data_IF_851802112503
#
_entry.id   IF_851802112503
#
_cell.length_a   1.000
_cell.length_b   1.000
_cell.length_c   1.000
_cell.angle_alpha   90.00
_cell.angle_beta   90.00
_cell.angle_gamma   90.00
#
_symmetry.space_group_name_H-M   'P 1'
#
loop_
_entity.id
_entity.type
_entity.pdbx_description
1 polymer ?
#
# COMPACT_ATOMS: atom_id res chain seq x y z
N UNK A 1 23.93 16.51 14.27
CA UNK A 1 22.97 16.84 14.10
C UNK A 1 22.54 17.33 13.48
N UNK A 2 22.94 18.56 13.00
CA UNK A 2 22.23 19.42 11.81
C UNK A 2 21.45 19.13 10.68
N UNK A 3 22.44 18.19 9.98
CA UNK A 3 21.45 17.68 8.42
C UNK A 3 19.56 17.12 9.05
N UNK A 4 19.74 16.92 10.00
CA UNK A 4 18.53 16.07 10.45
C UNK A 4 17.74 16.86 10.99
N UNK A 5 18.28 17.95 11.51
CA UNK A 5 17.13 19.20 12.13
C UNK A 5 16.75 20.08 10.88
N UNK A 6 17.43 20.33 9.88
CA UNK A 6 17.29 20.98 8.58
C UNK A 6 15.92 20.34 8.26
N UNK A 7 16.26 18.86 7.59
CA UNK A 7 15.29 18.14 7.34
C UNK A 7 14.14 18.17 7.89
N UNK A 8 14.16 18.08 9.76
CA UNK A 8 12.82 17.95 10.10
C UNK A 8 11.94 19.16 10.55
N UNK A 9 12.78 20.42 9.96
CA UNK A 9 12.59 21.98 10.31
C UNK A 9 11.59 21.72 8.81
N UNK A 10 12.06 21.80 7.96
CA UNK A 10 11.84 22.25 6.51
C UNK A 10 10.56 20.92 5.76
N UNK A 11 10.11 19.60 6.49
CA UNK A 11 9.27 18.99 6.40
C UNK A 11 7.99 19.13 7.52
N UNK A 12 8.65 20.11 8.98
CA UNK A 12 7.54 20.23 9.65
C UNK A 12 7.92 19.03 10.62
N UNK A 13 8.59 17.85 10.53
CA UNK A 13 8.57 16.84 11.70
C UNK A 13 8.41 17.06 13.26
N UNK A 14 7.38 16.48 14.21
CA UNK A 14 7.83 17.00 15.44
C UNK A 14 8.44 16.36 16.16
N UNK A 15 8.75 15.06 15.55
CA UNK A 15 9.03 13.54 16.62
C UNK A 15 10.85 13.36 16.26
N UNK A 16 11.28 13.33 17.26
CA UNK A 16 12.81 12.47 16.83
C UNK A 16 13.62 11.78 15.88
N UNK A 17 13.80 12.68 14.86
CA UNK A 17 14.63 11.59 14.02
C UNK A 17 16.44 11.10 14.66
N UNK A 18 16.42 9.99 14.45
CA UNK A 18 17.63 9.13 14.98
C UNK A 18 18.47 9.07 13.81
N UNK A 19 19.90 8.92 13.92
CA UNK A 19 20.85 8.59 12.70
C UNK A 19 21.68 7.67 13.15
N UNK A 20 22.31 6.87 12.34
CA UNK A 20 22.64 5.39 12.90
C UNK A 20 24.30 5.86 12.01
N UNK A 21 25.13 6.79 12.60
CA UNK A 21 26.14 7.55 11.44
C UNK A 21 27.13 6.40 10.96
N UNK A 22 27.33 5.06 11.85
CA UNK A 22 28.77 3.64 12.02
C UNK A 22 27.72 3.17 11.31
N UNK A 23 26.45 2.74 10.77
CA UNK A 23 25.69 1.72 10.62
C UNK A 23 25.61 0.24 11.87
N UNK A 24 25.84 0.82 13.18
CA UNK A 24 26.04 -0.18 14.17
C UNK A 24 24.63 -0.48 14.16
N UNK A 25 24.06 -0.58 14.20
CA UNK A 25 22.65 -0.68 14.46
C UNK A 25 21.70 -1.08 13.18
N UNK A 26 22.03 -1.22 11.91
CA UNK A 26 22.45 -1.59 10.55
C UNK A 26 22.56 -3.05 10.40
N UNK A 27 23.79 -3.01 11.29
CA UNK A 27 24.38 -4.13 11.34
C UNK A 27 24.17 -5.27 12.44
N UNK A 28 24.07 -4.87 13.61
CA UNK A 28 23.00 -5.58 14.80
C UNK A 28 21.87 -6.37 14.42
N UNK A 29 21.18 -5.35 13.21
CA UNK A 29 19.81 -5.45 12.95
C UNK A 29 19.91 -6.93 11.78
N UNK A 30 21.00 -7.00 11.07
CA UNK A 30 21.40 -7.62 9.93
C UNK A 30 20.57 -6.95 8.78
N UNK A 31 20.18 -6.24 8.87
CA UNK A 31 19.79 -5.46 7.52
C UNK A 31 20.29 -4.54 6.80
N UNK A 32 22.22 -4.60 6.81
CA UNK A 32 23.02 -4.20 5.74
C UNK A 32 22.81 -4.40 4.84
N UNK A 33 22.94 -3.98 3.87
CA UNK A 33 22.47 -4.20 2.21
C UNK A 33 23.81 -4.32 1.96
N UNK A 34 24.21 -5.85 1.89
CA UNK A 34 24.98 -6.07 1.02
C UNK A 34 25.80 -6.31 -0.37
N UNK A 35 24.76 -5.97 -0.90
CA UNK A 35 24.76 -5.50 -2.37
C UNK A 35 25.73 -3.94 -2.87
N UNK A 36 25.94 -3.28 -2.26
CA UNK A 36 26.87 -2.53 -2.19
C UNK A 36 28.00 -2.79 -1.41
N UNK A 37 29.08 -2.71 -2.81
CA UNK A 37 30.45 -3.24 -2.43
C UNK A 37 31.20 -2.01 -1.34
N UNK A 38 31.95 -2.28 -0.30
CA UNK A 38 32.52 -1.21 0.47
C UNK A 38 32.98 -0.11 0.15
N UNK A 39 33.76 -0.16 -1.61
CA UNK A 39 34.87 1.16 -1.91
C UNK A 39 33.28 2.10 -2.33
N UNK A 40 31.95 1.83 -2.52
CA UNK A 40 31.08 2.22 -2.86
C UNK A 40 30.77 3.55 -1.74
N UNK A 41 30.04 4.86 -2.52
CA UNK A 41 29.49 5.55 -1.58
C UNK A 41 28.63 5.77 -0.79
N UNK A 42 27.64 4.24 -1.35
CA UNK A 42 26.67 4.17 -0.54
C UNK A 42 26.83 2.78 0.77
N UNK A 43 28.10 2.74 0.60
CA UNK A 43 28.31 1.37 1.69
C UNK A 43 27.78 1.44 2.84
N UNK A 44 27.59 0.79 3.70
CA UNK A 44 26.61 0.77 5.08
C UNK A 44 25.02 1.52 4.77
N UNK A 45 24.48 1.53 3.99
CA UNK A 45 22.65 1.50 3.85
C UNK A 45 22.21 0.64 4.27
N UNK A 46 21.31 0.62 4.80
CA UNK A 46 20.36 -0.70 5.10
C UNK A 46 19.70 -0.91 3.50
N UNK A 47 18.96 -2.46 3.79
CA UNK A 47 17.43 -2.83 3.27
C UNK A 47 16.44 -1.65 3.70
N UNK A 48 15.68 -1.20 1.98
CA UNK A 48 14.91 -0.23 3.11
C UNK A 48 13.54 -1.53 3.70
N UNK A 49 13.49 -0.72 4.81
CA UNK A 49 12.62 -1.59 5.83
C UNK A 49 12.08 -0.72 6.92
N UNK A 50 10.79 -1.37 7.27
CA UNK A 50 9.88 -0.48 7.94
C UNK A 50 9.76 -1.64 9.17
N UNK A 51 10.48 -1.27 10.49
CA UNK A 51 9.83 -2.42 11.52
C UNK A 51 8.76 -1.60 12.31
N UNK A 52 7.45 -2.55 12.81
CA UNK A 52 6.83 -2.35 14.09
C UNK A 52 7.36 -3.02 15.05
N UNK A 53 7.30 -2.66 16.32
CA UNK A 53 7.76 -2.65 17.73
C UNK A 53 6.72 -2.15 18.90
N UNK A 54 6.62 -3.00 19.94
CA UNK A 54 5.70 -2.89 20.78
C UNK A 54 6.45 -2.34 21.88
N UNK A 55 5.92 -1.85 23.09
CA UNK A 55 6.46 -0.84 23.84
C UNK A 55 7.91 -1.46 24.44
N UNK A 56 7.70 -2.85 24.57
CA UNK A 56 8.65 -3.46 25.15
C UNK A 56 9.90 -3.69 24.27
N UNK A 57 10.04 -2.86 23.22
CA UNK A 57 11.37 -3.17 22.10
C UNK A 57 11.25 -4.36 21.16
N UNK A 58 9.76 -5.12 21.33
CA UNK A 58 9.77 -6.44 20.70
C UNK A 58 9.55 -6.08 18.97
N UNK A 59 9.79 -6.66 18.07
CA UNK A 59 9.48 -6.41 16.48
C UNK A 59 7.88 -7.28 16.37
N UNK A 60 7.28 -6.88 16.19
CA UNK A 60 6.00 -7.31 15.83
C UNK A 60 5.66 -7.40 14.35
N UNK A 61 6.14 -6.62 13.65
CA UNK A 61 5.91 -6.94 12.33
C UNK A 61 7.65 -6.27 11.55
N UNK A 62 7.74 -6.96 10.35
CA UNK A 62 8.45 -6.01 9.27
C UNK A 62 7.97 -5.98 7.86
N UNK A 63 8.08 -4.52 7.49
CA UNK A 63 7.61 -4.43 5.64
C UNK A 63 9.06 -4.30 4.99
N UNK A 64 9.71 -5.25 4.38
CA UNK A 64 10.84 -4.89 3.72
C UNK A 64 10.50 -5.01 1.67
N UNK A 65 11.15 -4.57 1.12
CA UNK A 65 11.09 -4.73 -0.54
C UNK A 65 12.41 -5.31 -1.04
N UNK A 66 12.64 -5.84 -2.04
CA UNK A 66 13.93 -5.92 -2.17
C UNK A 66 14.40 -5.14 -3.25
N UNK A 67 13.52 -3.69 -3.56
CA UNK A 67 14.26 -2.58 -4.42
C UNK A 67 14.78 -1.30 -3.15
N UNK A 68 15.42 -0.81 -3.42
CA UNK A 68 15.59 0.33 -2.41
C UNK A 68 14.83 1.20 -2.05
N UNK A 69 14.49 1.64 -3.31
CA UNK A 69 13.22 2.82 -4.02
C UNK A 69 11.71 2.12 -3.80
N UNK A 70 11.52 0.91 -3.06
CA UNK A 70 9.96 1.04 -3.00
C UNK A 70 9.77 0.56 -1.62
N UNK A 71 8.78 1.23 -1.43
CA UNK A 71 8.73 1.48 0.25
C UNK A 71 7.11 1.49 0.60
N UNK A 72 6.42 0.52 1.77
CA UNK A 72 5.56 0.87 1.85
C UNK A 72 5.08 1.98 2.11
N UNK A 73 3.51 2.65 2.24
CA UNK A 73 3.26 3.89 2.74
C UNK A 73 3.02 3.56 4.38
N UNK A 74 3.12 4.98 5.53
CA UNK A 74 3.00 4.83 6.77
C UNK A 74 1.43 4.49 6.49
N UNK A 75 0.63 4.98 6.29
CA UNK A 75 -0.81 5.13 5.77
C UNK A 75 -1.26 3.45 5.94
N UNK A 76 -0.42 3.23 4.95
CA UNK A 76 -0.78 1.13 4.73
C UNK A 76 -0.02 0.66 5.54
N UNK A 77 0.66 0.73 6.41
CA UNK A 77 1.07 0.11 7.52
C UNK A 77 0.60 0.09 8.79
N UNK A 78 -0.43 1.10 8.60
CA UNK A 78 -1.10 1.31 9.50
C UNK A 78 -2.63 0.69 10.05
N UNK A 79 -2.78 0.88 8.43
CA UNK A 79 -4.24 0.11 7.74
C UNK A 79 -3.90 -1.38 8.49
N UNK A 80 -2.70 -2.02 7.84
CA UNK A 80 -2.44 -3.67 8.20
C UNK A 80 -2.32 -3.59 9.63
N UNK A 81 -1.77 -2.55 10.36
CA UNK A 81 -1.21 -2.92 12.17
C UNK A 81 -3.12 -3.06 12.81
N UNK A 82 -3.56 -1.59 12.20
CA UNK A 82 -4.70 -1.26 13.27
C UNK A 82 -6.17 -1.53 12.65
N UNK A 83 -5.92 -2.12 11.34
CA UNK A 83 -7.78 -1.99 10.85
C UNK A 83 -7.90 -0.77 10.31
N UNK A 84 -7.57 0.33 10.14
CA UNK A 84 -8.06 1.43 10.15
C UNK A 84 -6.74 2.70 9.77
N UNK A 85 -7.53 3.90 8.57
CA UNK A 85 -6.53 4.92 8.15
C UNK A 85 -7.54 6.05 8.52
N UNK A 86 -6.18 7.33 8.62
CA UNK A 86 -7.62 8.50 8.85
C UNK A 86 -6.61 9.24 8.08
N UNK A 87 -7.85 10.34 7.64
CA UNK A 87 -7.36 10.97 6.11
C UNK A 87 -7.63 11.02 5.05
N UNK A 88 -8.14 10.09 4.54
CA UNK A 88 -8.52 9.36 3.09
C UNK A 88 -9.88 9.68 2.52
N UNK A 89 -9.85 10.17 1.16
CA UNK A 89 -10.67 10.96 1.17
C UNK A 89 -11.45 9.37 -0.03
N UNK A 90 -13.05 9.16 0.77
CA UNK A 90 -13.79 8.21 0.28
C UNK A 90 -14.33 8.55 -0.96
N UNK A 91 -14.76 7.56 -1.48
CA UNK A 91 -16.11 7.57 -2.58
C UNK A 91 -17.27 6.24 -1.96
N UNK A 92 -18.12 6.89 -2.25
CA UNK A 92 -19.66 5.88 -1.93
C UNK A 92 -20.03 5.51 -3.24
N UNK A 93 -20.86 4.47 -3.58
CA UNK A 93 -21.72 3.93 -4.40
C UNK A 93 -22.34 2.77 -3.78
N UNK A 94 -23.78 3.14 -4.12
CA UNK A 94 -25.02 2.19 -3.49
C UNK A 94 -25.78 1.73 -4.48
N UNK A 95 -25.92 0.44 -4.49
CA UNK A 95 -26.26 -0.49 -5.46
C UNK A 95 -28.26 -1.27 -4.63
N UNK A 96 -28.62 -1.78 -5.27
CA UNK A 96 -29.83 -2.60 -4.50
C UNK A 96 -29.16 -3.82 -3.93
N UNK A 97 -27.79 -3.96 -3.96
CA UNK A 97 -27.50 -4.98 -3.39
C UNK A 97 -26.45 -5.36 -2.46
N UNK A 98 -25.31 -3.97 -2.49
CA UNK A 98 -24.72 -3.55 -1.70
C UNK A 98 -24.43 -1.96 -1.39
N UNK A 99 -23.99 -1.77 -0.07
CA UNK A 99 -23.02 -0.52 0.02
C UNK A 99 -21.66 -0.57 -0.35
N UNK A 100 -20.85 0.29 -1.05
CA UNK A 100 -19.06 0.00 -1.37
C UNK A 100 -18.98 1.55 -0.93
N UNK A 101 -17.59 1.56 0.28
CA UNK A 101 -17.32 2.90 -0.22
C UNK A 101 -15.43 1.98 -0.10
N UNK A 102 -15.33 3.17 -1.63
CA UNK A 102 -13.32 3.01 -1.43
C UNK A 102 -13.01 4.21 -1.32
N UNK A 103 -11.72 3.79 -1.35
CA UNK A 103 -10.54 4.78 -0.97
C UNK A 103 -9.14 4.12 -1.40
N UNK A 104 -8.10 5.34 -1.06
CA UNK A 104 -6.62 4.69 -1.28
C UNK A 104 -5.93 5.43 0.17
N UNK A 105 -4.93 4.41 0.20
CA UNK A 105 -4.36 4.53 1.88
C UNK A 105 -3.23 6.27 1.31
N UNK A 106 -3.72 6.60 0.64
CA UNK A 106 -2.75 8.07 0.35
C UNK A 106 -3.18 8.53 -0.80
N UNK A 107 -4.10 9.95 -0.90
CA UNK A 107 -3.67 10.85 -1.67
C UNK A 107 -2.43 11.98 -2.46
N UNK A 108 -1.84 11.74 -2.18
CA UNK A 108 -0.59 12.12 -2.40
C UNK A 108 0.55 11.18 -2.35
N UNK A 109 0.88 10.80 -3.93
CA UNK A 109 2.10 9.36 -4.18
C UNK A 109 3.09 9.93 -5.05
N UNK A 110 4.05 9.18 -4.88
CA UNK A 110 5.40 9.47 -5.05
C UNK A 110 6.16 7.82 -5.84
N UNK A 111 6.96 8.22 -6.92
CA UNK A 111 7.46 7.58 -7.47
C UNK A 111 8.00 5.98 -6.50
N UNK A 112 7.64 4.39 -7.44
CA UNK A 112 8.13 3.62 -5.93
C UNK A 112 7.03 3.73 -4.42
N UNK A 113 6.42 4.64 -4.34
CA UNK A 113 5.56 4.24 -3.36
C UNK A 113 4.73 2.89 -3.60
N UNK A 114 4.61 2.11 -2.56
CA UNK A 114 3.47 1.30 -2.16
C UNK A 114 2.42 1.70 -1.38
N UNK A 115 1.05 2.26 -2.15
CA UNK A 115 -0.04 2.01 -1.48
C UNK A 115 -0.80 1.09 -1.24
N UNK A 116 -2.54 1.11 -0.58
CA UNK A 116 -3.21 0.07 -0.54
C UNK A 116 -4.63 1.02 -0.75
N UNK A 117 -5.21 0.17 -2.01
CA UNK A 117 -6.99 0.50 -2.24
C UNK A 117 -7.48 -0.46 -1.28
N UNK A 118 -8.36 0.07 -0.82
CA UNK A 118 -9.42 -0.51 0.12
C UNK A 118 -11.15 -0.45 -0.68
N UNK A 119 -11.31 -1.13 -0.04
CA UNK A 119 -12.92 -1.60 -0.77
C UNK A 119 -13.56 -1.89 0.29
N UNK A 120 -14.20 -1.16 0.94
CA UNK A 120 -15.63 -1.76 2.35
C UNK A 120 -16.64 -1.57 2.06
N UNK A 121 -17.21 -3.05 2.31
CA UNK A 121 -18.65 -3.88 1.64
C UNK A 121 -19.91 -3.40 2.88
N UNK A 122 -20.85 -3.65 2.66
CA UNK A 122 -22.11 -3.58 3.12
C UNK A 122 -23.49 -4.06 2.25
N UNK A 123 -23.52 -5.13 2.90
CA UNK A 123 -24.47 -5.92 2.57
C UNK A 123 -25.89 -6.11 3.32
N UNK A 124 -27.05 -5.54 2.46
CA UNK A 124 -28.28 -5.78 3.48
C UNK A 124 -28.47 -7.03 3.96
N UNK A 125 -29.21 -7.34 5.41
CA UNK A 125 -29.71 -8.45 5.67
C UNK A 125 -29.95 -9.37 4.68
N UNK A 126 -29.52 -10.98 4.99
CA UNK A 126 -29.96 -11.83 3.83
C UNK A 126 -29.26 -12.21 2.63
N UNK A 127 -28.35 -10.95 2.37
CA UNK A 127 -27.77 -11.11 1.14
C UNK A 127 -26.42 -11.52 1.24
N UNK A 128 -26.44 -11.98 0.37
CA UNK A 128 -24.27 -12.56 0.31
C UNK A 128 -23.75 -12.70 -1.09
N UNK A 129 -22.98 -11.94 -1.48
CA UNK A 129 -22.10 -12.46 -2.65
C UNK A 129 -20.90 -13.82 -2.49
N UNK A 130 -20.35 -14.25 -3.62
CA UNK A 130 -19.87 -15.66 -3.40
C UNK A 130 -18.17 -14.85 -2.83
N UNK A 131 -17.23 -15.98 -2.81
CA UNK A 131 -16.05 -15.56 -2.06
C UNK A 131 -15.12 -16.19 -3.61
N UNK A 132 -14.38 -15.58 -3.62
CA UNK A 132 -13.28 -15.85 -4.66
C UNK A 132 -13.05 -17.63 -5.28
N UNK A 133 -12.70 -18.17 -3.95
CA UNK A 133 -12.89 -19.58 -4.46
C UNK A 133 -13.78 -20.49 -4.60
N UNK A 134 -14.81 -20.13 -4.86
CA UNK A 134 -15.79 -20.43 -5.83
C UNK A 134 -16.12 -21.11 -6.72
N UNK A 135 -16.48 -22.34 -6.60
CA UNK A 135 -16.64 -23.26 -8.23
C UNK A 135 -17.74 -22.89 -8.94
N UNK A 136 -18.22 -22.60 -10.14
CA UNK A 136 -18.94 -22.73 -10.94
C UNK A 136 -20.02 -21.72 -10.66
N UNK A 137 -19.57 -20.39 -9.69
CA UNK A 137 -20.24 -19.29 -9.68
C UNK A 137 -19.69 -17.90 -10.26
N UNK A 138 -20.40 -16.79 -10.12
CA UNK A 138 -19.61 -15.73 -9.94
C UNK A 138 -19.25 -15.13 -8.74
N UNK A 139 -17.87 -14.87 -8.45
CA UNK A 139 -17.78 -14.56 -7.16
C UNK A 139 -17.82 -13.32 -7.43
N UNK A 140 -17.38 -12.20 -6.40
CA UNK A 140 -17.00 -10.70 -6.17
C UNK A 140 -15.54 -10.60 -6.57
N UNK A 141 -15.14 -10.01 -7.86
CA UNK A 141 -13.96 -9.49 -8.07
C UNK A 141 -13.60 -8.24 -8.13
N UNK A 142 -12.32 -7.97 -7.48
CA UNK A 142 -12.02 -6.73 -7.80
C UNK A 142 -10.82 -6.87 -8.92
N UNK A 143 -10.75 -6.14 -9.97
CA UNK A 143 -9.53 -6.04 -11.23
C UNK A 143 -9.17 -4.71 -11.09
N UNK A 144 -7.84 -4.13 -11.23
CA UNK A 144 -7.54 -3.05 -11.73
C UNK A 144 -7.12 -3.18 -12.90
N UNK A 145 -7.16 -2.10 -13.93
CA UNK A 145 -6.27 -2.25 -15.46
C UNK A 145 -5.01 -2.08 -15.37
N UNK A 146 -4.44 -2.46 -16.36
CA UNK A 146 -3.10 -2.76 -16.61
C UNK A 146 -2.96 -1.56 -17.08
N UNK A 147 -1.42 -0.87 -16.54
CA UNK A 147 -0.97 0.53 -16.84
C UNK A 147 0.73 0.03 -16.61
N UNK A 148 1.25 1.55 -17.23
CA UNK A 148 2.86 1.20 -17.11
C UNK A 148 3.59 2.05 -16.12
N UNK A 149 1.77 2.89 -15.13
CA UNK A 149 1.93 4.25 -14.18
C UNK A 149 1.99 3.37 -12.53
N UNK A 150 1.96 2.14 -12.67
CA UNK A 150 2.07 1.45 -11.41
C UNK A 150 2.13 -0.04 -11.60
N UNK A 151 2.24 -1.24 -10.72
CA UNK A 151 1.95 -2.10 -10.68
C UNK A 151 1.17 -2.81 -9.38
N UNK A 152 0.22 -3.44 -9.82
CA UNK A 152 -1.12 -3.92 -9.07
C UNK A 152 -0.37 -4.91 -8.56
N UNK A 153 -0.69 -5.40 -7.08
CA UNK A 153 -0.74 -6.97 -6.56
C UNK A 153 -1.67 -8.13 -6.71
N UNK A 154 -2.11 -8.63 -6.33
CA UNK A 154 -3.20 -9.48 -6.07
C UNK A 154 -4.47 -9.08 -5.02
N UNK A 155 -5.36 -8.95 -5.55
CA UNK A 155 -6.76 -8.46 -4.19
C UNK A 155 -6.26 -9.56 -3.01
N UNK A 156 -6.16 -8.72 -2.04
CA UNK A 156 -5.89 -9.88 -0.51
C UNK A 156 -7.84 -9.82 0.35
N UNK A 157 -8.43 -10.93 0.41
CA UNK A 157 -9.47 -10.70 0.50
C UNK A 157 -9.89 -11.56 1.96
N UNK A 158 -10.94 -11.08 2.63
CA UNK A 158 -11.08 -11.23 4.49
C UNK A 158 -11.52 -13.48 4.13
N UNK A 159 -11.47 -13.85 5.18
CA UNK A 159 -11.60 -15.40 5.26
C UNK A 159 -12.94 -15.39 4.89
N UNK A 160 -13.82 -16.16 4.37
CA UNK A 160 -15.26 -16.50 3.65
C UNK A 160 -15.71 -17.27 4.80
N UNK A 161 -17.42 -16.95 4.70
CA UNK A 161 -17.92 -17.90 5.66
C UNK A 161 -18.26 -18.77 5.13
N UNK A 162 -18.76 -20.13 5.52
CA UNK A 162 -19.17 -21.60 4.49
C UNK A 162 -20.63 -21.27 4.61
N UNK A 163 -21.73 -20.95 3.25
CA UNK A 163 -22.91 -20.96 3.85
C UNK A 163 -23.57 -22.44 3.15
N UNK A 164 -24.54 -22.82 3.50
CA UNK A 164 -25.46 -24.01 3.05
C UNK A 164 -26.97 -23.54 2.31
N UNK A 165 -27.02 -24.07 0.97
CA UNK A 165 -28.21 -23.84 0.37
C UNK A 165 -28.97 -24.94 0.12
N UNK A 166 -30.24 -24.49 0.78
CA UNK A 166 -31.15 -25.76 0.66
C UNK A 166 -31.49 -25.99 -0.49
N UNK A 167 -31.75 -25.12 -1.16
CA UNK A 167 -32.68 -25.27 -2.60
C UNK A 167 -31.38 -26.11 -3.40
N UNK A 168 -30.59 -26.09 -3.20
CA UNK A 168 -29.82 -26.77 -4.67
C UNK A 168 -28.89 -28.03 -3.70
N UNK A 169 -29.00 -27.81 -2.29
CA UNK A 169 -27.84 -29.15 -1.54
C UNK A 169 -26.99 -28.46 -1.59
N UNK A 170 -25.66 -27.17 -2.03
CA UNK A 170 -24.73 -27.25 -2.01
C UNK A 170 -24.15 -26.47 -1.21
N UNK A 171 -22.66 -26.68 -0.85
CA UNK A 171 -22.23 -25.57 0.42
C UNK A 171 -21.42 -24.71 -0.23
N UNK A 172 -21.26 -23.13 -0.02
CA UNK A 172 -20.34 -22.80 -0.87
C UNK A 172 -20.03 -21.30 -0.02
N UNK A 173 -18.43 -21.39 -0.36
CA UNK A 173 -18.03 -19.68 0.53
C UNK A 173 -19.03 -18.73 0.07
N UNK A 174 -19.02 -17.79 0.93
CA UNK A 174 -19.78 -16.71 0.91
C UNK A 174 -19.05 -15.28 1.68
N UNK A 175 -19.27 -14.10 1.20
CA UNK A 175 -19.30 -13.33 2.31
C UNK A 175 -20.35 -12.24 2.17
N UNK A 176 -20.78 -11.92 3.64
CA UNK A 176 -22.40 -11.66 4.28
C UNK A 176 -22.03 -10.13 5.36
N UNK A 177 -23.16 -9.61 5.21
CA UNK A 177 -22.97 -8.56 5.97
C UNK A 177 -21.48 -7.05 6.26
N UNK A 178 -20.62 -7.07 6.30
CA UNK A 178 -19.31 -6.16 6.39
C UNK A 178 -18.13 -6.89 5.89
N UNK A 179 -17.63 -6.46 5.15
CA UNK A 179 -15.62 -7.40 4.54
C UNK A 179 -15.58 -6.45 3.91
N UNK A 180 -14.00 -6.07 3.88
CA UNK A 180 -12.98 -5.87 3.03
C UNK A 180 -11.89 -6.13 2.12
N UNK A 181 -11.98 -5.94 0.84
CA UNK A 181 -10.75 -6.57 -0.05
C UNK A 181 -10.08 -5.20 -0.22
N UNK A 182 -8.96 -5.56 -0.03
CA UNK A 182 -7.37 -4.58 -0.45
C UNK A 182 -6.77 -4.72 -1.23
N UNK A 183 -6.33 -4.01 -2.17
CA UNK A 183 -5.24 -4.43 -3.12
C UNK A 183 -4.03 -3.35 -3.20
N UNK A 184 -3.13 -3.99 -2.95
CA UNK A 184 -1.80 -3.19 -3.10
C UNK A 184 -1.28 -2.94 -4.55
N UNK A 185 -1.21 -1.44 -4.17
CA UNK A 185 -0.47 -0.70 -6.20
C UNK A 185 1.09 -0.22 -5.71
N UNK A 186 1.64 -0.47 -6.11
CA UNK A 186 3.14 -0.12 -6.39
C UNK A 186 3.45 1.30 -7.63
N UNK A 187 3.62 2.62 -7.08
CA UNK A 187 3.93 3.25 -8.46
C UNK A 187 4.81 3.18 -9.26
N UNK A 188 4.56 3.22 -10.58
CA UNK A 188 6.21 3.12 -11.18
C UNK A 188 7.08 4.23 -10.57
N UNK A 189 8.40 4.00 -10.89
CA UNK A 189 9.52 4.70 -10.94
C UNK A 189 9.87 5.60 -11.74
N UNK A 190 10.52 7.09 -11.23
CA UNK A 190 10.57 8.47 -11.37
C UNK A 190 10.01 8.36 -12.88
N UNK A 191 11.80 7.43 -13.67
CA UNK A 191 11.78 7.60 -15.24
C UNK A 191 10.39 7.53 -16.14
N UNK A 192 9.71 6.26 -15.26
CA UNK A 192 8.12 5.91 -16.29
C UNK A 192 7.06 6.85 -15.45
N UNK A 193 7.20 7.31 -14.31
CA UNK A 193 6.50 8.58 -13.99
C UNK A 193 6.65 9.81 -14.49
N UNK A 194 7.91 10.28 -15.37
CA UNK A 194 8.10 11.71 -15.53
C UNK A 194 7.11 12.53 -16.05
N UNK A 195 6.04 12.01 -17.60
CA UNK A 195 5.27 12.09 -17.80
C UNK A 195 4.41 13.34 -17.30
N UNK A 196 4.21 12.04 -15.90
CA UNK A 196 2.66 12.49 -15.43
C UNK A 196 3.81 13.72 -14.52
N UNK A 197 4.97 13.47 -13.92
CA UNK A 197 5.52 14.43 -13.27
C UNK A 197 5.56 15.57 -13.79
N UNK A 198 5.62 15.84 -15.32
CA UNK A 198 6.09 17.48 -15.73
C UNK A 198 4.41 17.62 -16.33
N UNK A 199 3.76 17.09 -16.35
CA UNK A 199 2.44 17.20 -16.85
C UNK A 199 1.41 17.54 -15.84
N UNK A 200 0.00 16.70 -15.82
CA UNK A 200 -0.83 17.37 -15.06
C UNK A 200 -0.74 16.43 -13.72
N UNK A 201 0.52 16.18 -12.82
CA UNK A 201 0.84 15.76 -11.71
C UNK A 201 -0.66 14.66 -11.10
N UNK A 202 -1.70 14.28 -11.72
CA UNK A 202 -2.49 13.19 -11.77
C UNK A 202 -2.33 12.20 -11.99
N UNK A 203 -1.81 10.82 -11.37
CA UNK A 203 -2.05 9.54 -11.52
C UNK A 203 -3.56 8.97 -11.50
N UNK A 204 -4.19 8.51 -12.63
CA UNK A 204 -5.26 7.28 -12.27
C UNK A 204 -5.32 5.98 -12.35
N UNK A 205 -5.86 5.62 -10.86
CA UNK A 205 -5.95 4.17 -11.33
C UNK A 205 -7.58 3.93 -11.79
N UNK A 206 -8.08 2.94 -12.68
CA UNK A 206 -8.96 2.33 -12.44
C UNK A 206 -9.08 0.99 -12.27
N UNK A 207 -10.45 0.61 -12.72
CA UNK A 207 -10.71 -1.14 -12.22
C UNK A 207 -12.29 -1.08 -12.42
N UNK A 208 -12.34 -2.49 -12.23
CA UNK A 208 -14.13 -3.17 -11.68
C UNK A 208 -14.14 -4.00 -10.76
N UNK A 209 -15.24 -3.60 -10.43
CA UNK A 209 -15.72 -4.73 -9.57
C UNK A 209 -16.34 -5.19 -9.77
N UNK A 210 -16.40 -6.66 -10.38
CA UNK A 210 -17.54 -7.64 -10.57
C UNK A 210 -18.31 -8.61 -9.52
N UNK A 211 -19.62 -8.71 -9.49
CA UNK A 211 -19.95 -9.73 -8.49
C UNK A 211 -21.35 -10.06 -9.21
N UNK A 212 -21.98 -11.65 -8.50
CA UNK A 212 -22.86 -11.44 -8.45
C UNK A 212 -23.85 -11.76 -7.09
N UNK A 213 -24.57 -11.11 -6.61
CA UNK A 213 -25.68 -11.05 -5.19
C UNK A 213 -26.73 -11.62 -5.52
N UNK A 214 -26.80 -12.37 -4.04
CA UNK A 214 -28.40 -13.62 -4.02
C UNK A 214 -28.72 -13.18 -2.57
N UNK A 215 -29.66 -13.29 -2.48
CA UNK A 215 -30.74 -13.32 -1.46
C UNK A 215 -31.01 -14.50 -0.98
N UNK A 216 -32.04 -15.31 -0.23
CA UNK A 216 -32.52 -16.50 0.53
C UNK A 216 -33.25 -17.19 -0.84
N UNK A 217 -33.82 -16.61 -1.59
CA UNK A 217 -34.44 -16.87 -3.06
C UNK A 217 -34.35 -17.21 -4.09
N UNK A 218 -33.15 -15.79 -4.71
CA UNK A 218 -33.09 -16.47 -5.89
C UNK A 218 -31.34 -15.57 -5.53
N UNK A 219 -30.70 -15.61 -7.02
CA UNK A 219 -29.33 -15.07 -7.59
C UNK A 219 -29.61 -14.33 -8.61
N UNK A 220 -29.96 -12.98 -8.71
CA UNK A 220 -29.70 -11.48 -8.87
C UNK A 220 -28.47 -11.60 -10.63
N UNK A 221 -28.76 -11.07 -11.15
CA UNK A 221 -27.93 -11.03 -12.71
C UNK A 221 -26.70 -10.39 -12.00
N UNK A 222 -25.68 -10.54 -12.87
CA UNK A 222 -24.27 -10.40 -12.73
C UNK A 222 -24.31 -8.70 -12.42
N UNK A 223 -23.38 -7.87 -11.54
CA UNK A 223 -23.22 -6.56 -11.96
C UNK A 223 -21.43 -6.07 -11.98
N UNK A 224 -21.24 -5.37 -12.59
CA UNK A 224 -20.43 -4.44 -13.11
C UNK A 224 -19.86 -3.15 -12.80
N UNK A 225 -19.25 -3.00 -11.62
CA UNK A 225 -19.22 -1.24 -11.25
C UNK A 225 -17.88 -0.38 -11.67
N UNK A 226 -17.59 0.03 -12.60
CA UNK A 226 -16.34 0.91 -12.77
C UNK A 226 -15.92 2.04 -11.40
N UNK A 227 -14.45 1.14 -10.96
CA UNK A 227 -13.84 2.43 -9.86
C UNK A 227 -12.58 3.39 -10.75
N UNK A 228 -12.96 4.03 -10.23
CA UNK A 228 -11.76 5.01 -10.26
C UNK A 228 -11.39 5.83 -8.69
N UNK A 229 -9.46 5.85 -8.73
CA UNK A 229 -9.04 6.83 -7.77
C UNK A 229 -8.23 7.66 -8.69
N UNK A 230 -8.34 8.96 -8.25
CA UNK A 230 -7.34 9.92 -8.92
C UNK A 230 -6.34 10.29 -7.48
N UNK A 231 -4.86 10.04 -7.85
CA UNK A 231 -3.94 10.65 -6.76
C UNK A 231 -2.84 11.56 -7.51
N UNK A 232 -2.70 12.21 -6.51
CA UNK A 232 -2.11 12.89 -6.80
C UNK A 232 -0.15 12.82 -6.78
N UNK A 233 0.42 13.20 -7.85
CA UNK A 233 1.79 12.82 -7.92
C UNK A 233 2.44 13.51 -7.85
N UNK A 234 3.83 13.56 -6.87
CA UNK A 234 4.41 14.30 -6.71
C UNK A 234 5.90 13.69 -7.01
N UNK A 235 6.61 14.56 -7.22
CA UNK A 235 8.58 14.44 -7.25
C UNK A 235 9.00 14.09 -6.39
N UNK A 236 10.34 13.29 -6.18
CA UNK A 236 10.89 12.92 -5.22
C UNK A 236 11.48 14.02 -4.17
N UNK A 237 11.52 14.09 -3.03
CA UNK A 237 12.64 15.53 -2.53
C UNK A 237 14.38 15.14 -2.81
N UNK A 238 14.13 16.28 -3.48
CA UNK A 238 15.81 16.37 -4.18
C UNK A 238 16.36 17.38 -3.64
N UNK A 239 16.53 17.85 -2.52
CA UNK A 239 16.80 19.14 -1.92
C UNK A 239 17.83 19.02 -1.25
N UNK A 240 18.84 19.41 -0.95
CA UNK A 240 20.01 19.31 -0.01
C UNK A 240 20.13 20.03 0.96
N UNK A 241 20.51 19.62 2.02
CA UNK A 241 20.93 20.57 3.31
C UNK A 241 21.95 21.50 2.90
N UNK A 242 21.72 23.18 3.29
CA UNK A 242 22.61 24.10 3.21
C UNK A 242 24.00 23.58 3.07
N UNK A 243 25.28 23.48 1.91
CA UNK A 243 26.07 23.70 1.76
C UNK A 243 27.28 23.41 3.01
N UNK A 244 26.78 24.72 4.00
CA UNK A 244 27.84 24.10 5.19
C UNK A 244 27.78 23.32 6.25
N UNK A 245 26.45 22.65 5.91
CA UNK A 245 26.28 21.67 6.82
C UNK A 245 26.46 20.24 5.86
N UNK A 246 26.75 20.28 4.72
CA UNK A 246 26.78 19.30 3.88
C UNK A 246 27.74 17.95 4.33
N UNK A 247 28.16 16.95 4.50
CA UNK A 247 29.05 15.80 4.19
C UNK A 247 30.15 16.44 3.49
N UNK A 248 31.16 16.68 3.62
CA UNK A 248 32.37 17.35 2.90
C UNK A 248 32.52 15.79 2.47
N UNK A 249 33.27 15.76 0.75
CA UNK A 249 34.09 14.29 -0.02
C UNK A 249 34.56 14.34 1.41
N UNK A 250 34.72 13.20 2.03
CA UNK A 250 35.86 12.58 2.89
C UNK A 250 36.92 11.86 1.46
N UNK A 251 37.98 12.21 1.72
CA UNK A 251 38.88 11.42 0.93
C UNK A 251 39.30 9.80 1.35
N UNK A 252 39.73 9.48 0.59
CA UNK A 252 38.98 7.62 0.68
C UNK A 252 39.39 7.30 1.63
N UNK A 253 38.58 6.41 2.67
CA UNK A 253 38.84 5.45 3.83
C UNK A 253 40.10 4.95 3.63
N UNK A 254 41.20 5.32 4.55
CA UNK A 254 42.34 4.92 4.49
C UNK A 254 42.35 3.31 4.87
N UNK A 255 42.52 2.53 4.44
CA UNK A 255 42.87 0.81 4.86
C UNK A 255 42.62 0.54 5.78
N UNK A 256 42.84 0.44 6.84
CA UNK A 256 42.78 -1.18 7.61
C UNK A 256 42.30 -1.31 8.67
#
# INVERSE_FOLDING_TARGET
MEILADFAKRRSITIPLLTDPKSEIIRAFGVLNTSVPPTHLWYGVPYPGTFIVDQNGVVKSKYFEDLYSERYSAPTILLREFGSVAGTKETALRTDHLELKYYSTRDIVRPSLRITLVADFQLPPKMHVYAPEVQNYIPIRLELDASPNYKAQPAEYPKSETLYLPAIKETVPVYQGKFRITQDVTVAAGNVLQPILAGSQELKITGKLRYQACDDKICYLPETLPLEWTLKAEPLDRERVPEPIQHKPGAPAAGR
#
